data_IF_517698140635
#
_entry.id   IF_517698140635
#
_cell.length_a   1.000
_cell.length_b   1.000
_cell.length_c   1.000
_cell.angle_alpha   90.00
_cell.angle_beta   90.00
_cell.angle_gamma   90.00
#
_symmetry.space_group_name_H-M   'P 1'
#
loop_
_entity.id
_entity.type
_entity.pdbx_description
1 polymer ?
#
# COMPACT_ATOMS: atom_id res chain seq x y z
N UNK A 1 -8.53 0.49 7.04
CA UNK A 1 -10.00 0.43 6.14
C UNK A 1 -10.35 0.85 4.68
N UNK A 2 -10.62 0.63 3.95
CA UNK A 2 -11.29 0.53 2.44
C UNK A 2 -11.90 2.13 2.34
N UNK A 3 -12.89 2.07 2.86
CA UNK A 3 -14.08 2.96 2.57
C UNK A 3 -13.59 4.44 3.22
N UNK A 4 -12.78 4.15 4.74
CA UNK A 4 -12.28 5.28 5.42
C UNK A 4 -10.96 6.15 4.55
N UNK A 5 -10.29 5.23 4.15
CA UNK A 5 -9.12 5.65 3.37
C UNK A 5 -9.37 6.24 1.75
N UNK A 6 -10.21 5.45 1.35
CA UNK A 6 -10.94 6.48 -0.09
C UNK A 6 -11.59 8.18 0.22
N UNK A 7 -12.24 7.57 1.53
CA UNK A 7 -13.02 9.20 1.70
C UNK A 7 -11.95 9.87 2.04
N UNK A 8 -10.61 9.85 2.99
CA UNK A 8 -9.90 10.61 3.36
C UNK A 8 -8.70 11.24 2.13
N UNK A 9 -8.58 10.13 0.75
CA UNK A 9 -8.35 10.49 -0.27
C UNK A 9 -8.58 11.69 -1.03
N UNK A 10 -10.00 11.89 -0.93
CA UNK A 10 -11.18 12.31 -1.54
C UNK A 10 -11.01 13.49 -0.63
N UNK A 11 -10.26 13.95 0.20
CA UNK A 11 -10.34 15.45 1.08
C UNK A 11 -9.23 16.44 0.29
N UNK A 12 -8.73 17.56 0.54
CA UNK A 12 -8.39 17.87 0.38
C UNK A 12 -7.70 18.15 1.36
N UNK A 13 -6.17 18.00 0.93
CA UNK A 13 -5.20 18.55 2.16
C UNK A 13 -3.94 19.74 2.30
N UNK A 14 -4.56 21.20 3.04
CA UNK A 14 -4.34 22.12 3.16
C UNK A 14 -2.57 22.10 2.61
N UNK A 15 -2.22 23.15 2.08
CA UNK A 15 -1.34 23.24 1.83
C UNK A 15 -0.03 22.03 1.77
N UNK A 16 -0.76 20.79 1.23
CA UNK A 16 -0.09 19.93 1.01
C UNK A 16 0.22 19.93 -0.69
N UNK A 17 1.41 19.71 -0.77
CA UNK A 17 2.19 20.16 -2.34
C UNK A 17 2.15 19.05 -3.34
N UNK A 18 3.02 17.53 -2.55
CA UNK A 18 2.90 16.33 -3.21
C UNK A 18 2.66 15.39 -1.81
N UNK A 19 2.19 13.95 -2.11
CA UNK A 19 2.27 13.53 -1.35
C UNK A 19 2.71 11.57 -2.21
N UNK A 20 3.32 10.84 -1.61
CA UNK A 20 3.06 9.45 -2.46
C UNK A 20 3.98 8.25 -1.67
N UNK A 21 3.33 7.21 -1.92
CA UNK A 21 3.66 6.18 -1.07
C UNK A 21 3.06 4.48 -1.46
N UNK A 22 2.84 3.94 -0.51
CA UNK A 22 2.53 2.37 -0.35
C UNK A 22 1.31 1.95 1.00
N UNK A 23 0.42 1.29 0.20
CA UNK A 23 -0.66 0.96 1.12
C UNK A 23 -1.03 -0.63 1.25
N UNK A 24 -1.93 -0.94 2.13
CA UNK A 24 -2.57 -2.41 1.95
C UNK A 24 -4.05 -2.13 2.34
N UNK A 25 -5.08 -2.41 1.71
CA UNK A 25 -6.55 -2.76 2.02
C UNK A 25 -6.95 -4.18 2.55
N UNK A 26 -7.66 -4.16 3.94
CA UNK A 26 -8.16 -5.43 4.22
C UNK A 26 -8.69 -6.26 3.39
N UNK A 27 -9.51 -5.39 2.63
CA UNK A 27 -9.98 -6.23 1.52
C UNK A 27 -9.33 -6.84 0.13
N UNK A 28 -8.11 -6.61 0.18
CA UNK A 28 -7.21 -6.48 -0.64
C UNK A 28 -5.74 -6.95 -0.39
N UNK A 29 -5.80 -8.34 0.25
CA UNK A 29 -4.56 -8.29 0.94
C UNK A 29 -3.54 -8.78 0.28
N UNK A 30 -3.47 -9.56 -0.96
CA UNK A 30 -2.72 -9.32 -1.94
C UNK A 30 -2.16 -8.36 -2.63
N UNK A 31 -2.54 -7.28 -2.61
CA UNK A 31 -1.96 -5.95 -3.37
C UNK A 31 -1.29 -5.09 -2.45
N UNK A 32 -0.58 -4.67 -3.04
CA UNK A 32 0.41 -3.25 -3.09
C UNK A 32 -0.36 -2.34 -3.56
N UNK A 33 -0.94 -1.37 -2.61
CA UNK A 33 -1.36 -0.17 -3.55
C UNK A 33 -0.64 0.95 -3.98
N UNK A 34 -0.30 1.70 -4.65
CA UNK A 34 0.47 2.85 -4.28
C UNK A 34 -1.05 3.37 -4.57
N UNK A 35 -0.11 5.40 -3.39
CA UNK A 35 -0.68 6.43 -3.57
C UNK A 35 0.65 7.58 -4.46
N UNK A 36 -0.15 8.00 -5.24
CA UNK A 36 0.64 9.27 -5.80
C UNK A 36 -0.43 10.71 -6.16
N UNK A 37 0.16 11.46 -5.49
CA UNK A 37 -0.70 13.22 -5.84
C UNK A 37 0.27 14.30 -5.86
N UNK A 38 0.10 14.99 -6.88
CA UNK A 38 1.10 16.04 -7.25
C UNK A 38 -0.44 17.52 -7.70
N UNK A 39 -0.14 18.63 -7.22
CA UNK A 39 -1.49 19.33 -7.05
C UNK A 39 -2.77 18.72 -6.94
N UNK A 40 -4.08 18.71 -7.93
CA UNK A 40 -5.37 18.54 -8.29
C UNK A 40 -5.23 17.32 -8.24
N UNK A 41 -4.27 16.47 -9.00
CA UNK A 41 -3.80 15.09 -9.89
C UNK A 41 -3.42 14.08 -8.65
N UNK A 42 -4.92 13.12 -8.39
CA UNK A 42 -4.65 12.02 -7.58
C UNK A 42 -4.60 10.60 -8.24
N UNK A 43 -4.03 9.34 -7.98
CA UNK A 43 -3.66 8.35 -8.88
C UNK A 43 -3.64 7.34 -7.65
N UNK A 44 -4.45 6.07 -7.61
CA UNK A 44 -3.82 4.98 -6.77
C UNK A 44 -3.76 4.22 -7.98
N UNK A 45 -3.42 2.82 -7.59
CA UNK A 45 -2.98 1.44 -8.76
C UNK A 45 -2.63 0.47 -7.53
N UNK A 46 -2.64 -0.98 -8.39
CA UNK A 46 -1.83 -1.98 -8.18
C UNK A 46 -0.48 -1.80 -8.61
N UNK A 47 0.50 -1.86 -7.82
CA UNK A 47 1.71 -1.63 -8.53
C UNK A 47 2.67 -3.27 -7.91
N UNK A 48 1.98 -4.42 -7.34
CA UNK A 48 2.39 -5.52 -7.25
C UNK A 48 1.73 -6.32 -6.07
N UNK A 49 2.44 -6.96 -5.59
CA UNK A 49 1.82 -7.78 -4.37
C UNK A 49 2.76 -8.22 -3.36
N UNK A 50 2.25 -8.03 -2.32
CA UNK A 50 2.90 -8.56 -0.50
C UNK A 50 3.87 -9.89 -1.00
N UNK A 51 4.80 -9.76 -0.79
CA UNK A 51 5.99 -11.70 -0.65
C UNK A 51 5.01 -12.42 0.27
N UNK A 52 4.42 -12.24 1.20
CA UNK A 52 3.50 -12.93 1.77
C UNK A 52 2.32 -13.68 1.04
N UNK A 53 1.83 -13.16 0.10
CA UNK A 53 1.29 -13.86 -0.92
C UNK A 53 1.93 -14.77 -1.88
N UNK A 54 2.83 -14.52 -2.04
CA UNK A 54 3.45 -15.52 -3.10
C UNK A 54 4.07 -17.10 -2.31
N UNK A 55 4.11 -18.01 -2.97
CA UNK A 55 4.35 -19.56 -2.95
C UNK A 55 6.22 -19.51 -2.50
N UNK A 56 6.59 -19.90 -1.13
CA UNK A 56 8.30 -20.05 -0.86
C UNK A 56 8.57 -20.59 -2.19
N UNK A 57 8.69 -21.61 -2.79
CA UNK A 57 9.06 -22.28 -4.07
C UNK A 57 9.23 -20.97 -4.91
N UNK A 58 9.07 -19.69 -5.57
CA UNK A 58 9.02 -19.23 -5.87
C UNK A 58 9.73 -17.67 -5.69
N UNK A 59 10.05 -17.69 -4.37
CA UNK A 59 11.19 -16.59 -4.12
C UNK A 59 12.44 -16.88 -4.69
N UNK A 60 13.06 -15.98 -5.13
CA UNK A 60 13.88 -15.94 -5.63
C UNK A 60 14.97 -16.61 -4.91
N UNK A 61 16.31 -17.36 -5.29
CA UNK A 61 17.72 -18.06 -4.79
C UNK A 61 18.07 -16.54 -3.56
N UNK A 62 18.48 -17.35 -2.37
CA UNK A 62 18.73 -16.11 -1.50
C UNK A 62 19.79 -15.29 -1.35
N UNK A 63 19.33 -14.25 -2.08
CA UNK A 63 20.01 -13.20 -2.53
C UNK A 63 19.96 -11.95 -1.13
N UNK A 64 20.64 -10.97 -1.59
CA UNK A 64 20.45 -9.86 -0.72
C UNK A 64 19.26 -9.33 -0.63
N UNK A 65 18.35 -9.01 -1.54
CA UNK A 65 17.12 -8.78 -1.80
C UNK A 65 16.25 -9.70 -0.84
N UNK A 66 15.60 -10.70 -1.23
CA UNK A 66 15.25 -11.93 -0.99
C UNK A 66 15.55 -12.02 1.26
N UNK A 67 16.68 -11.70 1.47
CA UNK A 67 17.09 -11.61 2.92
C UNK A 67 16.49 -10.19 3.21
N UNK A 68 16.70 -9.27 2.70
CA UNK A 68 16.34 -8.09 3.24
C UNK A 68 14.47 -7.88 3.48
N UNK A 69 13.58 -8.47 2.41
CA UNK A 69 12.16 -8.67 2.75
C UNK A 69 12.26 -9.87 3.91
N UNK A 70 12.73 -10.75 4.26
CA UNK A 70 12.54 -11.38 5.44
C UNK A 70 12.79 -10.84 6.25
N UNK A 71 13.66 -10.14 6.79
CA UNK A 71 13.97 -8.94 8.13
C UNK A 71 12.73 -8.16 8.27
N UNK A 72 11.70 -7.40 7.37
CA UNK A 72 10.55 -6.96 7.49
C UNK A 72 8.93 -7.52 7.86
N UNK A 73 9.41 -9.63 7.60
CA UNK A 73 8.32 -10.11 7.56
C UNK A 73 7.60 -9.96 9.50
N UNK A 74 6.80 -9.49 9.63
CA UNK A 74 6.19 -9.42 10.84
C UNK A 74 4.63 -10.41 11.22
N UNK A 75 4.42 -11.21 12.11
CA UNK A 75 3.52 -11.86 12.34
C UNK A 75 2.00 -10.92 12.87
N UNK A 76 1.05 -11.37 11.88
CA UNK A 76 0.45 -12.27 11.38
C UNK A 76 0.68 -11.92 9.67
N UNK A 77 0.88 -10.91 9.51
CA UNK A 77 0.78 -10.39 8.39
C UNK A 77 1.74 -10.11 7.35
N UNK A 78 2.80 -10.99 7.64
CA UNK A 78 3.89 -10.59 6.42
C UNK A 78 4.79 -10.00 6.56
N UNK A 79 4.84 -8.97 4.80
CA UNK A 79 5.60 -7.85 4.94
C UNK A 79 4.65 -7.03 4.09
N UNK A 80 3.42 -6.96 4.88
CA UNK A 80 2.58 -6.10 4.21
C UNK A 80 2.71 -4.43 5.24
N UNK A 81 2.75 -3.70 4.68
CA UNK A 81 3.58 -2.39 5.30
C UNK A 81 2.67 -1.18 4.81
N UNK A 82 2.20 -0.26 5.40
CA UNK A 82 2.05 0.70 4.92
C UNK A 82 3.33 2.39 4.91
N UNK A 83 3.75 3.11 3.76
CA UNK A 83 4.66 4.00 3.87
C UNK A 83 4.20 5.13 2.86
N UNK A 84 3.50 6.44 3.60
CA UNK A 84 3.25 7.43 2.57
C UNK A 84 3.85 8.80 2.97
N UNK A 85 4.35 9.05 1.80
CA UNK A 85 5.49 10.60 2.59
C UNK A 85 4.72 11.68 2.07
N UNK A 86 4.34 12.69 2.90
CA UNK A 86 3.43 14.16 2.54
C UNK A 86 4.37 14.99 2.86
N UNK A 87 4.54 15.86 1.81
CA UNK A 87 5.24 17.55 1.43
C UNK A 87 4.23 18.33 1.26
N UNK A 88 4.68 19.39 2.16
CA UNK A 88 3.46 20.47 2.23
C UNK A 88 4.30 21.46 2.59
N UNK A 89 3.98 22.98 2.40
CA UNK A 89 4.71 23.84 2.60
C UNK A 89 3.58 25.14 4.02
N UNK A 90 4.48 24.75 5.43
CA UNK A 90 3.28 25.40 6.30
C UNK A 90 2.26 24.46 6.11
N UNK A 91 2.06 23.43 6.25
CA UNK A 91 1.46 22.02 6.21
C UNK A 91 0.71 21.76 7.99
N UNK A 92 -1.03 21.28 8.25
CA UNK A 92 -0.78 21.36 9.58
C UNK A 92 -0.79 19.36 9.62
N UNK A 93 0.65 19.31 10.42
CA UNK A 93 1.38 18.08 9.85
C UNK A 93 0.09 17.01 10.96
N UNK A 94 -0.33 17.65 12.48
CA UNK A 94 -0.88 16.69 13.14
C UNK A 94 -2.37 16.71 12.04
N UNK A 95 -3.15 17.25 11.86
CA UNK A 95 -4.30 17.24 11.24
C UNK A 95 -4.47 16.08 10.07
N UNK A 96 -2.86 16.16 8.81
CA UNK A 96 -3.10 15.08 8.19
C UNK A 96 -2.55 13.90 8.86
N UNK A 97 -1.57 13.45 9.95
CA UNK A 97 -1.40 12.65 10.10
C UNK A 97 -3.40 11.44 11.09
N UNK A 98 -3.24 12.52 12.04
CA UNK A 98 -4.85 12.02 12.48
C UNK A 98 -5.83 11.53 10.98
N UNK A 99 -5.90 12.03 9.87
CA UNK A 99 -6.80 11.47 8.86
C UNK A 99 -6.62 10.29 8.57
N UNK A 100 -4.86 9.70 8.57
CA UNK A 100 -4.89 8.90 8.19
C UNK A 100 -4.71 7.81 9.11
N UNK A 101 -4.61 8.36 10.99
CA UNK A 101 -4.76 7.13 11.65
C UNK A 101 -6.26 6.88 11.69
N UNK A 102 -7.03 7.80 11.72
CA UNK A 102 -8.89 7.35 11.30
C UNK A 102 -9.14 6.58 10.20
N UNK A 103 -8.32 6.31 9.05
CA UNK A 103 -8.30 5.19 8.16
C UNK A 103 -7.79 3.86 8.52
N UNK A 104 -7.06 3.82 9.69
CA UNK A 104 -6.40 2.59 10.33
C UNK A 104 -7.97 1.97 10.54
N UNK A 105 -8.02 0.60 10.85
CA UNK A 105 -9.00 -0.64 11.37
C UNK A 105 -8.77 -0.11 12.89
N UNK A 106 -9.75 -0.20 13.76
CA UNK A 106 -9.99 -0.31 15.09
C UNK A 106 -9.57 -1.82 15.87
N UNK A 107 -9.28 -1.86 16.43
CA UNK A 107 -9.11 -3.41 17.35
C UNK A 107 -9.99 -4.45 17.26
N UNK A 108 -11.69 -3.99 17.41
CA UNK A 108 -12.47 -4.80 17.18
C UNK A 108 -12.62 -5.00 15.59
N UNK A 109 -12.54 -3.70 14.55
CA UNK A 109 -12.47 -4.31 13.05
C UNK A 109 -11.31 -5.78 12.57
N UNK A 110 -10.17 -5.33 13.94
CA UNK A 110 -8.67 -6.12 13.60
C UNK A 110 -8.97 -7.48 14.12
N UNK A 111 -9.84 -7.35 15.04
CA UNK A 111 -10.12 -8.97 15.74
C UNK A 111 -11.33 -9.79 14.66
N UNK A 112 -12.04 -8.94 13.58
CA UNK A 112 -12.84 -9.55 12.38
C UNK A 112 -11.85 -10.64 11.55
N UNK A 113 -10.71 -10.41 11.57
CA UNK A 113 -9.59 -10.77 10.39
C UNK A 113 -10.38 -10.99 9.18
N UNK A 114 -9.59 -11.65 7.90
CA UNK A 114 -9.65 -11.52 6.64
C UNK A 114 -11.22 -11.94 6.32
N UNK A 115 -11.29 -12.73 6.72
CA UNK A 115 -12.88 -13.39 6.47
C UNK A 115 -14.05 -12.45 6.69
N UNK A 116 -13.82 -11.90 7.76
CA UNK A 116 -14.95 -10.07 7.95
C UNK A 116 -14.38 -9.22 7.21
N UNK A 117 -13.03 -8.89 6.93
CA UNK A 117 -12.60 -7.64 6.11
C UNK A 117 -13.30 -7.88 4.44
N UNK A 118 -13.35 -9.31 4.49
CA UNK A 118 -14.04 -9.13 2.76
C UNK A 118 -15.38 -8.47 2.36
N UNK A 119 -15.69 -7.98 4.08
CA UNK A 119 -17.15 -7.46 3.78
C UNK A 119 -17.20 -6.01 3.66
N UNK A 120 -15.85 -5.64 4.41
CA UNK A 120 -15.78 -4.01 4.35
C UNK A 120 -16.56 -3.68 3.14
N UNK A 121 -16.92 -2.55 2.49
CA UNK A 121 -17.49 -1.54 1.52
C UNK A 121 -15.74 -1.14 1.18
N UNK A 122 -15.55 -1.69 -0.39
CA UNK A 122 -14.50 -0.90 -1.03
C UNK A 122 -15.05 -0.42 -2.44
N UNK A 123 -14.71 1.22 -2.29
CA UNK A 123 -14.76 1.77 -3.06
C UNK A 123 -14.05 1.95 -4.13
N UNK A 124 -12.65 1.46 -4.02
CA UNK A 124 -11.40 1.76 -5.41
C UNK A 124 -12.00 0.74 -6.50
N UNK A 125 -11.59 1.79 -7.17
CA UNK A 125 -11.18 0.70 -8.70
C UNK A 125 -10.90 -0.73 -8.67
N UNK A 126 -11.25 -1.41 -9.25
CA UNK A 126 -11.03 -3.24 -9.51
C UNK A 126 -9.37 -3.11 -10.02
N UNK A 127 -8.90 -3.96 -8.85
CA UNK A 127 -6.93 -4.14 -9.30
C UNK A 127 -7.09 -5.11 -10.26
N UNK A 128 -6.74 -5.41 -11.23
CA UNK A 128 -5.89 -6.55 -11.60
C UNK A 128 -4.85 -6.79 -11.54
N UNK A 129 -4.89 -8.06 -11.52
CA UNK A 129 -2.85 -8.88 -11.67
C UNK A 129 -2.95 -8.46 -12.73
N UNK A 130 -1.53 -7.38 -13.26
CA UNK A 130 -0.69 -8.00 -14.76
C UNK A 130 -0.22 -8.73 -14.01
N UNK A 131 -0.16 -10.14 -15.04
CA UNK A 131 0.76 -10.99 -15.88
C UNK A 131 1.67 -10.17 -16.42
N UNK A 132 2.96 -10.14 -15.38
CA UNK A 132 3.98 -9.46 -15.88
C UNK A 132 4.43 -10.88 -17.14
N UNK A 133 4.23 -9.89 -17.78
CA UNK A 133 5.11 -10.65 -19.15
C UNK A 133 7.14 -11.07 -18.63
N UNK A 134 7.63 -12.31 -19.02
CA UNK A 134 8.86 -12.39 -18.89
C UNK A 134 9.86 -10.99 -19.12
N UNK A 135 9.66 -10.47 -20.14
CA UNK A 135 10.26 -9.19 -20.09
C UNK A 135 10.02 -7.94 -18.82
N UNK A 136 9.10 -8.49 -18.96
CA UNK A 136 8.58 -6.85 -17.95
C UNK A 136 8.81 -7.22 -16.63
N UNK A 137 9.01 -8.37 -16.19
CA UNK A 137 9.86 -9.05 -14.92
C UNK A 137 11.03 -8.48 -14.83
N UNK A 138 11.87 -8.87 -15.62
CA UNK A 138 13.73 -8.30 -15.99
C UNK A 138 13.39 -6.42 -15.93
N UNK A 139 12.57 -6.30 -16.39
CA UNK A 139 12.76 -4.73 -16.68
C UNK A 139 12.16 -3.89 -14.96
N UNK A 140 11.33 -4.73 -14.23
CA UNK A 140 11.05 -4.11 -12.64
C UNK A 140 12.35 -4.85 -11.56
N UNK A 141 13.35 -5.90 -12.01
CA UNK A 141 14.45 -5.71 -11.32
C UNK A 141 15.47 -5.43 -11.21
N UNK A 142 15.57 -4.89 -12.92
CA UNK A 142 16.32 -3.65 -13.59
C UNK A 142 16.33 -1.92 -13.29
N UNK A 143 15.45 -2.16 -12.51
CA UNK A 143 15.20 -0.53 -12.25
C UNK A 143 15.94 -0.03 -10.88
N UNK A 144 16.91 0.71 -11.06
CA UNK A 144 17.79 1.25 -9.65
C UNK A 144 16.28 1.98 -8.97
N UNK A 145 16.23 1.94 -7.89
CA UNK A 145 16.01 2.97 -6.66
C UNK A 145 16.09 4.44 -7.55
N UNK A 146 15.07 5.35 -8.21
CA UNK A 146 16.09 6.57 -8.95
C UNK A 146 16.32 7.34 -7.27
N UNK A 147 17.62 7.51 -7.34
CA UNK A 147 17.38 8.56 -5.93
C UNK A 147 17.19 10.08 -5.78
#
# INVERSE_FOLDING_TARGET
HPQRFHRWLATAWPRVVRSKGFFWLATRMDFIGEWSQAGGVCRNQPVGEWWATIPKSRWPDRDEDARAVLKLMQKPWGDRRQEIVVIGIAMDEDEVRAGFDACLLTDDEMALGPEGWAAFPDPFPRWTRKVLTPEEAEQHLQTPARR
#
